data_IF_298735673006
#
_entry.id   IF_298735673006
#
_cell.length_a   1.000
_cell.length_b   1.000
_cell.length_c   1.000
_cell.angle_alpha   90.00
_cell.angle_beta   90.00
_cell.angle_gamma   90.00
#
_symmetry.space_group_name_H-M   'P 1'
#
loop_
_entity.id
_entity.type
_entity.pdbx_description
1 polymer ?
#
# COMPACT_ATOMS: atom_id res chain seq x y z
N UNK A 1 -3.14 -15.45 -3.63
CA UNK A 1 -3.60 -14.21 -2.96
C UNK A 1 -4.62 -14.56 -1.61
N UNK A 2 -4.01 -14.01 -0.48
CA UNK A 2 -5.01 -14.42 0.55
C UNK A 2 -4.77 -13.06 1.27
N UNK A 3 -5.80 -13.77 2.82
CA UNK A 3 -5.66 -12.79 3.76
C UNK A 3 -4.63 -13.28 4.60
N UNK A 4 -3.30 -11.58 4.69
CA UNK A 4 -2.30 -11.33 5.11
C UNK A 4 -2.57 -10.49 5.82
N UNK A 5 -1.52 -10.26 7.11
CA UNK A 5 -1.18 -9.63 8.51
C UNK A 5 -1.28 -8.10 7.63
N UNK A 6 -1.64 -7.30 8.34
CA UNK A 6 -1.53 -5.78 7.56
C UNK A 6 -0.53 -5.32 8.70
N UNK A 7 0.63 -5.44 8.91
CA UNK A 7 1.95 -4.85 9.48
C UNK A 7 1.90 -3.08 9.48
N UNK A 8 2.53 -2.67 11.13
CA UNK A 8 3.07 -0.89 11.02
C UNK A 8 3.65 -0.61 9.37
N UNK A 9 5.05 -1.67 10.16
CA UNK A 9 5.29 -1.26 8.57
C UNK A 9 5.07 -1.08 7.28
N UNK A 10 4.19 -2.48 6.56
CA UNK A 10 3.49 -2.26 5.26
C UNK A 10 2.67 -0.81 5.40
N UNK A 11 1.76 -0.39 6.35
CA UNK A 11 1.22 1.05 6.28
C UNK A 11 2.09 2.30 6.07
N UNK A 12 3.02 1.91 6.79
CA UNK A 12 4.62 3.16 7.03
C UNK A 12 4.66 3.25 5.48
N UNK A 13 4.86 2.10 4.57
CA UNK A 13 5.25 2.17 3.17
C UNK A 13 4.92 2.52 2.56
N UNK A 14 3.21 1.63 2.77
CA UNK A 14 1.98 2.56 1.77
C UNK A 14 2.38 3.98 1.76
N UNK A 15 2.10 4.64 3.16
CA UNK A 15 1.94 6.06 3.10
C UNK A 15 3.03 6.58 2.32
N UNK A 16 4.07 6.05 2.70
CA UNK A 16 5.17 7.15 1.68
C UNK A 16 4.94 6.55 0.18
N UNK A 17 4.77 5.39 -0.29
CA UNK A 17 4.64 5.59 -1.90
C UNK A 17 3.02 6.25 -2.16
N UNK A 18 2.14 5.89 -1.70
CA UNK A 18 0.63 6.97 -1.80
C UNK A 18 0.97 8.37 -1.95
N UNK A 19 2.31 8.76 -0.94
CA UNK A 19 2.38 10.33 -0.93
C UNK A 19 2.87 10.76 -2.07
N UNK A 20 3.77 9.28 -3.37
CA UNK A 20 4.45 10.07 -4.58
C UNK A 20 3.10 10.74 -5.30
N UNK A 21 3.88 11.74 -5.58
CA UNK A 21 3.18 12.46 -6.84
C UNK A 21 2.99 11.59 -8.38
N UNK A 22 3.50 10.36 -8.33
CA UNK A 22 3.35 9.21 -9.37
C UNK A 22 2.33 8.30 -9.05
N UNK A 23 1.91 8.54 -7.78
CA UNK A 23 0.38 7.57 -7.43
C UNK A 23 -1.05 8.71 -7.60
N UNK A 24 -1.40 8.42 -8.77
CA UNK A 24 -2.92 8.92 -9.14
C UNK A 24 -4.04 8.33 -8.41
N UNK A 25 -3.82 6.99 -7.85
CA UNK A 25 -5.53 6.38 -7.72
C UNK A 25 -4.11 5.10 -6.81
N UNK A 26 -4.45 5.00 -5.69
CA UNK A 26 -3.74 4.43 -4.44
C UNK A 26 -4.63 2.61 -4.98
N UNK A 27 -5.50 2.78 -5.35
CA UNK A 27 -6.28 1.50 -5.90
C UNK A 27 -5.72 0.59 -6.70
N UNK A 28 -4.85 1.44 -7.23
CA UNK A 28 -3.71 1.20 -8.29
C UNK A 28 -2.86 0.08 -8.08
N UNK A 29 -3.12 -1.03 -7.69
CA UNK A 29 -2.09 -2.12 -6.77
C UNK A 29 -0.87 -2.35 -7.78
N UNK A 30 -0.60 -2.39 -9.26
CA UNK A 30 0.63 -2.45 -10.06
C UNK A 30 1.18 -1.35 -9.77
N UNK A 31 0.63 0.50 -9.56
CA UNK A 31 1.15 1.33 -9.73
C UNK A 31 2.40 1.53 -8.42
N UNK A 32 0.85 1.14 -7.62
CA UNK A 32 1.90 1.27 -5.72
C UNK A 32 2.80 0.18 -5.90
N UNK A 33 2.43 -1.36 -6.65
CA UNK A 33 3.78 -2.15 -6.47
C UNK A 33 4.89 -1.55 -7.12
N UNK A 34 5.00 -1.20 -8.23
CA UNK A 34 6.20 -0.43 -9.17
C UNK A 34 6.86 0.74 -8.07
N UNK A 35 6.32 1.20 -7.87
CA UNK A 35 7.05 2.72 -6.95
C UNK A 35 7.21 1.97 -5.58
N UNK A 36 6.53 0.75 -5.01
CA UNK A 36 7.23 0.25 -3.57
C UNK A 36 8.47 -0.50 -4.04
N UNK A 37 8.63 -0.89 -4.65
CA UNK A 37 10.14 -1.66 -5.86
C UNK A 37 11.12 -0.77 -6.03
N UNK A 38 10.38 0.00 -6.93
CA UNK A 38 11.60 1.68 -6.82
C UNK A 38 12.41 1.84 -5.81
N UNK A 39 11.80 1.78 -4.23
CA UNK A 39 11.75 2.34 -3.42
C UNK A 39 12.43 1.55 -2.23
N UNK A 40 12.48 0.12 -2.37
CA UNK A 40 12.99 -1.02 -1.72
C UNK A 40 12.01 -1.20 -0.42
N UNK A 41 11.04 -0.85 -1.01
CA UNK A 41 10.06 -1.56 0.40
C UNK A 41 9.50 -2.80 -0.04
N UNK A 42 10.42 -3.42 0.58
CA UNK A 42 10.45 -5.05 0.28
C UNK A 42 8.77 -5.60 0.75
N UNK A 43 8.51 -5.32 2.13
CA UNK A 43 7.70 -5.62 2.98
C UNK A 43 6.50 -5.47 2.04
N UNK A 44 6.49 -3.99 1.50
CA UNK A 44 4.93 -3.71 0.82
C UNK A 44 4.91 -4.28 -0.36
N UNK A 45 6.25 -4.78 -1.08
CA UNK A 45 5.76 -5.38 -2.46
C UNK A 45 5.33 -7.05 -2.05
N UNK A 46 5.92 -7.22 -1.47
CA UNK A 46 5.13 -9.06 -0.64
C UNK A 46 3.77 -8.95 -0.17
N UNK A 47 3.44 -7.53 0.34
CA UNK A 47 2.39 -7.39 0.99
C UNK A 47 1.49 -7.54 -0.32
N UNK A 48 1.93 -6.70 -1.27
CA UNK A 48 1.05 -6.68 -2.29
C UNK A 48 0.82 -7.49 -3.34
N UNK A 49 1.69 -8.07 -3.22
CA UNK A 49 1.91 -9.73 -3.97
C UNK A 49 0.91 -11.24 -3.53
N UNK A 50 0.81 -10.74 -2.20
CA UNK A 50 0.17 -11.89 -1.42
C UNK A 50 -1.27 -11.46 -1.27
N UNK A 51 -1.49 -10.10 -0.79
CA UNK A 51 -3.07 -10.26 0.19
C UNK A 51 -3.87 -10.22 -1.24
N UNK A 52 -5.04 -10.57 -0.89
CA UNK A 52 -5.88 -10.69 -1.45
C UNK A 52 -6.88 -9.18 -1.86
N UNK A 53 -7.61 -8.98 -2.35
CA UNK A 53 -8.22 -7.49 -2.85
C UNK A 53 -8.73 -6.97 -1.79
N UNK A 54 -9.30 -7.24 -0.87
CA UNK A 54 -10.26 -6.71 0.40
C UNK A 54 -9.12 -6.29 1.12
N UNK A 55 -7.99 -7.14 1.37
CA UNK A 55 -6.98 -7.28 2.38
C UNK A 55 -5.91 -5.65 1.88
N UNK A 56 -5.89 -5.66 0.56
CA UNK A 56 -5.39 -4.42 -0.16
C UNK A 56 -5.99 -3.34 -0.10
N UNK A 57 -7.30 -3.51 -0.02
CA UNK A 57 -8.04 -1.89 0.08
C UNK A 57 -8.25 -1.90 1.59
N UNK A 58 -8.50 -2.68 2.52
CA UNK A 58 -8.22 -2.32 3.85
C UNK A 58 -6.92 -1.76 4.28
N UNK A 59 -6.29 -1.86 3.52
CA UNK A 59 -4.61 -1.10 4.24
C UNK A 59 -4.46 0.04 3.10
N UNK A 60 -5.03 -0.17 2.24
CA UNK A 60 -5.11 1.33 1.48
C UNK A 60 -6.66 2.84 1.99
N UNK A 61 -7.28 1.51 2.79
CA UNK A 61 -8.56 2.66 3.36
C UNK A 61 -7.85 3.50 5.06
N UNK A 62 -6.65 2.48 5.45
CA UNK A 62 -6.14 2.78 6.76
C UNK A 62 -5.38 3.99 6.58
N UNK A 63 -4.71 3.97 5.14
CA UNK A 63 -3.69 5.06 4.99
C UNK A 63 -4.48 6.29 4.18
N UNK A 64 -5.33 6.23 3.66
CA UNK A 64 -5.99 7.52 3.11
C UNK A 64 -7.37 7.87 4.32
N UNK A 65 -8.10 7.14 5.10
CA UNK A 65 -8.65 7.67 6.21
C UNK A 65 -8.18 8.40 7.34
N UNK A 66 -6.91 8.47 7.49
CA UNK A 66 -6.34 9.03 8.30
C UNK A 66 -5.81 10.60 7.61
N UNK A 67 -5.57 10.61 6.20
CA UNK A 67 -5.14 11.85 5.89
C UNK A 67 -6.53 13.08 5.56
N UNK A 68 -7.34 12.45 5.65
CA UNK A 68 -8.50 13.40 5.96
C UNK A 68 -8.68 14.25 7.32
N UNK A 69 -7.83 13.61 8.09
CA UNK A 69 -8.14 14.22 9.58
C UNK A 69 -7.94 15.34 9.87
N UNK A 70 -6.18 15.12 9.23
CA UNK A 70 -5.19 16.38 9.43
C UNK A 70 -5.48 17.65 8.94
#
# INVERSE_FOLDING_TARGET
>A
MARVPITETVLDQLRDVIAAESIQDPIARYDVQAVAFDREHDELVEFIASADASTYFEAVSKVTDVSTRS
#
